data_IF_736438221119
#
_entry.id   IF_736438221119
#
_cell.length_a   1.000
_cell.length_b   1.000
_cell.length_c   1.000
_cell.angle_alpha   90.00
_cell.angle_beta   90.00
_cell.angle_gamma   90.00
#
_symmetry.space_group_name_H-M   'P 1'
#
loop_
_entity.id
_entity.type
_entity.pdbx_description
1 polymer ?
#
# COMPACT_ATOMS: atom_id res chain seq x y z
N UNK A 1 -23.79 4.52 7.87
CA UNK A 1 -22.52 5.37 8.08
C UNK A 1 -20.92 5.38 6.92
N UNK A 2 -20.30 5.56 6.28
CA UNK A 2 -19.09 5.32 5.56
C UNK A 2 -18.20 5.72 6.35
N UNK A 3 -16.86 4.93 6.87
CA UNK A 3 -15.73 5.46 7.38
C UNK A 3 -14.64 4.83 6.26
N UNK A 4 -13.62 5.99 6.44
CA UNK A 4 -12.65 5.44 5.41
C UNK A 4 -11.52 5.88 6.49
N UNK A 5 -10.45 4.71 6.34
CA UNK A 5 -9.37 4.57 7.30
C UNK A 5 -7.96 4.88 6.53
N UNK A 6 -7.09 5.14 6.80
CA UNK A 6 -5.51 4.72 5.85
C UNK A 6 -4.54 4.50 7.16
N UNK A 7 -4.33 3.14 7.07
CA UNK A 7 -2.99 2.50 8.19
C UNK A 7 -1.78 2.08 7.62
N UNK A 8 -0.86 1.85 8.51
CA UNK A 8 0.63 1.16 7.82
C UNK A 8 0.02 -0.11 8.57
N UNK A 9 0.14 -1.38 7.73
CA UNK A 9 0.20 -2.61 7.99
C UNK A 9 1.43 -2.85 8.82
N UNK A 10 1.51 -4.14 9.32
CA UNK A 10 2.57 -4.97 9.76
C UNK A 10 3.75 -4.67 8.72
N UNK A 11 5.27 -4.63 9.53
CA UNK A 11 6.12 -5.07 8.24
C UNK A 11 6.58 -6.29 8.20
N UNK A 12 7.18 -6.08 7.14
CA UNK A 12 8.05 -7.61 6.40
C UNK A 12 9.06 -7.26 6.36
N UNK A 13 10.18 -8.13 6.17
CA UNK A 13 11.72 -7.84 5.69
C UNK A 13 11.63 -8.71 4.76
N UNK A 14 12.20 -8.41 3.90
CA UNK A 14 12.78 -9.53 2.51
C UNK A 14 14.52 -8.93 2.26
N UNK A 15 15.08 -9.81 3.04
CA UNK A 15 16.81 -9.40 2.46
C UNK A 15 17.13 -8.18 3.62
N UNK A 16 17.97 -7.21 2.83
CA UNK A 16 18.23 -5.66 3.21
C UNK A 16 16.95 -4.77 3.33
N UNK A 17 15.66 -5.41 2.71
CA UNK A 17 14.83 -4.24 2.74
C UNK A 17 13.41 -4.41 3.83
N UNK A 18 13.44 -3.74 4.20
CA UNK A 18 11.76 -3.59 5.28
C UNK A 18 10.96 -2.63 4.58
N UNK A 19 9.36 -3.56 4.35
CA UNK A 19 8.44 -2.93 3.32
C UNK A 19 6.80 -2.75 4.52
N UNK A 20 6.55 -1.93 4.45
CA UNK A 20 5.32 -1.06 5.43
C UNK A 20 4.54 -0.98 4.39
N UNK A 21 3.21 -1.72 4.36
CA UNK A 21 2.57 -1.50 3.66
C UNK A 21 1.61 -0.03 4.16
N UNK A 22 1.37 0.34 3.23
CA UNK A 22 -0.12 1.35 3.30
C UNK A 22 -1.37 0.86 3.15
N UNK A 23 -2.21 0.76 3.60
CA UNK A 23 -3.98 -0.03 3.50
C UNK A 23 -4.95 1.29 4.05
N UNK A 24 -5.96 1.34 3.14
CA UNK A 24 -6.96 1.88 2.87
C UNK A 24 -8.14 1.09 3.79
N UNK A 25 -8.71 1.51 4.87
CA UNK A 25 -9.70 0.82 5.27
C UNK A 25 -10.72 1.25 5.01
N UNK A 26 -12.15 0.86 4.37
CA UNK A 26 -13.38 1.50 3.88
C UNK A 26 -14.15 0.13 5.04
N UNK A 27 -14.48 1.25 5.59
CA UNK A 27 -15.98 0.12 6.69
C UNK A 27 -17.54 1.34 6.46
N UNK A 28 -18.46 0.33 5.69
CA UNK A 28 -19.93 0.26 5.44
C UNK A 28 -20.67 0.10 6.77
N UNK A 29 -21.17 0.77 7.94
CA UNK A 29 -22.57 0.09 8.24
C UNK A 29 -23.56 0.75 7.93
N UNK A 30 -24.84 -0.29 7.77
CA UNK A 30 -26.39 -0.60 7.09
C UNK A 30 -27.15 -1.07 7.47
N UNK A 31 -27.89 -0.51 8.58
CA UNK A 31 -29.10 -0.85 9.57
C UNK A 31 -28.33 -2.19 10.46
N UNK A 32 -28.00 -3.68 10.04
CA UNK A 32 -28.01 -5.03 10.46
C UNK A 32 -26.46 -5.79 9.72
N UNK A 33 -26.05 -4.89 8.96
CA UNK A 33 -24.80 -5.08 8.29
C UNK A 33 -23.88 -4.06 8.43
N UNK A 34 -22.49 -5.14 8.37
CA UNK A 34 -21.20 -4.21 8.59
C UNK A 34 -19.96 -4.90 7.63
N UNK A 35 -20.04 -4.44 6.40
CA UNK A 35 -19.16 -4.70 5.34
C UNK A 35 -17.44 -3.46 5.54
N UNK A 36 -16.52 -4.99 5.49
CA UNK A 36 -15.27 -3.78 5.52
C UNK A 36 -14.18 -4.46 4.02
N UNK A 37 -13.92 -3.59 3.37
CA UNK A 37 -12.88 -3.48 2.58
C UNK A 37 -11.78 -3.00 2.62
N UNK A 38 -10.74 -3.78 2.53
CA UNK A 38 -9.02 -3.59 2.47
C UNK A 38 -8.36 -3.40 1.04
N UNK A 39 -7.87 -2.12 0.51
CA UNK A 39 -7.21 -1.75 -0.55
C UNK A 39 -5.82 -1.42 -0.23
N UNK A 40 -4.80 -1.83 -0.76
CA UNK A 40 -3.25 -1.65 -0.70
C UNK A 40 -3.71 -0.23 -1.66
N UNK A 41 -2.69 0.65 -0.59
CA UNK A 41 -2.54 2.18 -1.54
C UNK A 41 -1.25 1.98 -1.81
N UNK A 42 -0.17 1.61 -0.97
CA UNK A 42 1.62 1.90 -1.44
C UNK A 42 2.06 0.94 -0.57
N UNK A 43 3.40 0.61 -0.90
CA UNK A 43 4.46 0.05 0.15
C UNK A 43 5.34 1.34 0.29
N UNK A 44 6.02 1.30 1.60
CA UNK A 44 6.80 2.28 2.22
C UNK A 44 8.05 1.56 2.25
N UNK A 45 9.09 1.52 1.53
CA UNK A 45 10.49 0.66 1.36
C UNK A 45 11.55 0.93 2.10
N UNK A 46 12.29 1.02 3.21
CA UNK A 46 13.44 1.32 3.94
C UNK A 46 14.15 0.33 3.31
N UNK A 47 15.42 0.89 2.47
CA UNK A 47 16.83 0.08 2.59
C UNK A 47 18.13 0.58 2.69
N UNK A 48 18.84 -0.12 4.27
CA UNK A 48 19.69 0.77 4.90
C UNK A 48 19.29 2.28 4.52
N UNK A 49 19.87 3.40 4.48
CA UNK A 49 19.55 4.62 4.57
C UNK A 49 18.67 5.05 3.46
N UNK A 50 18.18 4.11 2.38
CA UNK A 50 17.17 5.13 1.38
C UNK A 50 16.05 4.46 2.09
N UNK A 51 14.97 5.17 1.77
CA UNK A 51 13.39 5.65 1.91
C UNK A 51 12.91 5.69 0.78
N UNK A 52 12.09 5.00 0.66
CA UNK A 52 10.99 5.76 -0.57
C UNK A 52 9.51 4.92 -0.84
N UNK A 53 8.54 5.31 -1.57
CA UNK A 53 7.42 5.14 -1.36
C UNK A 53 7.10 4.07 -2.99
N UNK A 54 6.31 2.63 -2.77
CA UNK A 54 5.94 2.15 -4.04
C UNK A 54 4.48 2.48 -3.80
N UNK A 55 3.93 3.33 -4.77
CA UNK A 55 2.37 3.58 -5.13
C UNK A 55 1.75 1.72 -5.77
N UNK A 56 0.39 1.77 -5.09
CA UNK A 56 0.02 0.58 -5.64
C UNK A 56 -1.09 0.94 -6.43
N UNK A 57 -0.72 1.90 -7.67
CA UNK A 57 -1.71 2.08 -8.20
C UNK A 57 -2.11 1.06 -9.33
N UNK A 58 -3.10 0.77 -9.64
CA UNK A 58 -3.36 -0.18 -11.13
C UNK A 58 -2.21 0.72 -12.02
N UNK A 59 -0.63 -0.17 -12.09
CA UNK A 59 -0.24 -0.07 -13.39
C UNK A 59 -1.03 -0.28 -14.39
N UNK A 60 -1.66 0.31 -15.65
CA UNK A 60 -2.25 -0.25 -16.29
C UNK A 60 -1.23 -0.24 -17.50
N UNK A 61 0.33 0.80 -17.76
CA UNK A 61 1.53 0.01 -18.16
C UNK A 61 2.53 -0.54 -17.67
N UNK A 62 2.86 -1.15 -18.13
CA UNK A 62 4.13 -2.24 -18.09
C UNK A 62 5.15 -1.53 -17.72
N UNK A 63 5.66 -0.37 -19.02
CA UNK A 63 6.69 0.37 -19.46
C UNK A 63 6.52 1.24 -18.46
N UNK A 64 6.04 1.50 -17.58
CA UNK A 64 6.04 3.06 -16.85
C UNK A 64 6.45 2.71 -15.36
N UNK A 65 6.18 0.75 -15.07
CA UNK A 65 6.69 0.27 -14.23
C UNK A 65 8.05 0.25 -14.04
N UNK A 66 8.56 -0.36 -15.35
CA UNK A 66 9.89 -0.89 -15.80
C UNK A 66 10.88 0.62 -15.82
N UNK A 67 10.27 1.82 -16.27
CA UNK A 67 10.68 2.96 -16.37
C UNK A 67 11.31 3.20 -14.67
N UNK A 68 10.30 3.26 -14.12
CA UNK A 68 10.16 3.66 -12.29
C UNK A 68 11.62 2.97 -11.69
N UNK A 69 11.44 1.48 -11.69
CA UNK A 69 12.33 0.85 -11.47
C UNK A 69 13.78 0.73 -11.88
N UNK A 70 13.65 1.22 -12.95
CA UNK A 70 14.89 1.43 -13.58
C UNK A 70 15.98 2.73 -13.26
N UNK A 71 15.04 3.60 -12.53
CA UNK A 71 15.82 4.98 -11.58
C UNK A 71 15.80 5.29 -10.44
N UNK A 72 16.90 3.55 -10.29
CA UNK A 72 17.33 3.60 -8.77
C UNK A 72 18.64 3.12 -9.11
#
# INVERSE_FOLDING_TARGET
MKNQEIKVGNSVKIENRIFYPILKIFHWKHHENEVYSISPLALVVVEGEMKYILPMEEFDDPEMLESLMNMV
#
